data_IF_027723501388
#
_entry.id   IF_027723501388
#
_cell.length_a   1.000
_cell.length_b   1.000
_cell.length_c   1.000
_cell.angle_alpha   90.00
_cell.angle_beta   90.00
_cell.angle_gamma   90.00
#
_symmetry.space_group_name_H-M   'P 1'
#
loop_
_entity.id
_entity.type
_entity.pdbx_description
1 polymer ?
#
# COMPACT_ATOMS: atom_id res chain seq x y z
N UNK A 1 10.21 -36.16 36.20
CA UNK A 1 11.81 -35.41 36.43
C UNK A 1 12.45 -36.38 35.46
N UNK A 2 12.66 -35.47 33.99
CA UNK A 2 13.66 -35.46 33.18
C UNK A 2 14.94 -34.93 33.38
N UNK A 3 16.31 -35.67 33.42
CA UNK A 3 17.54 -34.95 34.11
C UNK A 3 18.25 -34.77 32.59
N UNK A 4 18.55 -33.36 32.29
CA UNK A 4 19.32 -32.95 31.34
C UNK A 4 20.52 -32.88 31.41
N UNK A 5 21.25 -33.74 31.07
CA UNK A 5 22.81 -33.91 31.13
C UNK A 5 23.00 -32.33 29.82
N UNK A 6 24.18 -31.28 30.47
CA UNK A 6 23.91 -30.38 29.73
C UNK A 6 25.86 -30.20 29.42
N UNK A 7 26.09 -30.06 28.33
CA UNK A 7 27.59 -30.25 28.05
C UNK A 7 28.01 -28.59 27.94
N UNK A 8 28.83 -28.40 28.76
CA UNK A 8 29.39 -26.58 29.19
C UNK A 8 29.98 -26.47 27.63
N UNK A 9 30.93 -27.03 26.66
CA UNK A 9 31.50 -26.86 25.55
C UNK A 9 30.61 -25.83 24.48
N UNK A 10 28.98 -26.16 24.26
CA UNK A 10 28.68 -25.79 23.25
C UNK A 10 27.57 -23.87 23.66
N UNK A 11 27.64 -23.62 24.72
CA UNK A 11 27.46 -22.37 25.04
C UNK A 11 28.18 -20.70 25.26
N UNK A 12 29.36 -21.42 24.62
CA UNK A 12 30.64 -20.37 24.57
C UNK A 12 30.75 -19.75 23.36
N UNK A 13 30.10 -20.71 22.14
CA UNK A 13 30.28 -20.54 20.44
C UNK A 13 29.12 -19.61 19.98
N UNK A 14 28.04 -19.50 21.03
CA UNK A 14 26.93 -18.56 20.65
C UNK A 14 26.60 -17.45 20.52
N UNK A 15 27.66 -16.79 21.82
CA UNK A 15 27.91 -15.42 22.47
C UNK A 15 28.89 -14.44 21.20
N UNK A 16 29.74 -15.30 20.55
CA UNK A 16 30.61 -14.74 20.08
C UNK A 16 30.24 -14.31 18.99
N UNK A 17 29.28 -14.78 18.04
CA UNK A 17 28.87 -14.63 16.90
C UNK A 17 27.60 -13.60 16.88
N UNK A 18 27.20 -13.46 17.56
CA UNK A 18 26.28 -12.00 17.73
C UNK A 18 26.86 -10.88 17.47
N UNK A 19 27.87 -10.68 18.46
CA UNK A 19 28.96 -9.15 18.69
C UNK A 19 29.42 -9.10 17.33
N UNK A 20 29.67 -9.84 16.21
CA UNK A 20 30.12 -9.82 14.94
C UNK A 20 29.34 -9.34 13.73
N UNK A 21 28.33 -9.64 14.15
CA UNK A 21 27.11 -9.51 13.15
C UNK A 21 26.39 -7.81 13.39
N UNK A 22 26.60 -7.44 14.32
CA UNK A 22 26.45 -5.92 14.62
C UNK A 22 27.08 -5.17 14.39
N UNK A 23 28.50 -5.29 14.02
CA UNK A 23 29.22 -4.41 13.87
C UNK A 23 29.22 -4.27 12.16
N UNK A 24 28.60 -4.75 11.65
CA UNK A 24 29.00 -4.57 9.78
C UNK A 24 28.06 -4.05 9.67
N UNK A 25 26.93 -3.60 10.11
CA UNK A 25 25.88 -2.71 9.61
C UNK A 25 26.39 -1.53 9.79
N UNK A 26 26.80 -0.93 9.74
CA UNK A 26 27.66 0.38 10.22
C UNK A 26 28.50 1.41 8.82
N UNK A 27 28.62 0.49 8.11
CA UNK A 27 29.07 1.05 6.58
C UNK A 27 28.10 0.97 5.35
N UNK A 28 27.59 1.93 4.46
CA UNK A 28 27.34 1.77 3.41
C UNK A 28 25.62 2.14 3.65
N UNK A 29 25.04 3.55 3.78
CA UNK A 29 24.18 4.13 3.14
C UNK A 29 24.57 5.58 2.77
N UNK A 30 25.58 6.02 1.74
CA UNK A 30 25.77 6.77 0.90
C UNK A 30 24.56 7.35 0.28
N UNK A 31 23.67 8.38 0.77
CA UNK A 31 22.62 8.80 -0.34
C UNK A 31 23.06 9.69 -0.36
N UNK A 32 23.30 10.48 -1.74
CA UNK A 32 23.66 11.34 -2.17
C UNK A 32 22.65 12.65 -1.52
N UNK A 33 23.10 13.84 -0.96
CA UNK A 33 22.18 14.74 -0.13
C UNK A 33 22.38 15.80 -1.56
N UNK A 34 20.76 16.27 -1.58
CA UNK A 34 20.39 17.38 -2.82
C UNK A 34 20.65 18.55 -1.26
N UNK A 35 21.32 19.51 -1.04
CA UNK A 35 21.27 20.64 -0.46
C UNK A 35 20.09 21.33 -0.87
N UNK A 36 19.85 22.18 0.38
CA UNK A 36 19.07 23.58 0.41
C UNK A 36 20.54 24.76 0.14
N UNK A 37 20.15 25.87 -0.65
CA UNK A 37 20.70 26.93 -0.24
C UNK A 37 20.08 27.71 1.16
N UNK A 38 20.58 27.94 1.91
CA UNK A 38 20.55 29.15 3.13
C UNK A 38 21.47 30.19 3.18
N UNK A 39 21.13 31.22 2.63
CA UNK A 39 21.65 32.79 3.23
C UNK A 39 20.64 33.76 2.62
N UNK A 40 20.14 34.41 3.52
CA UNK A 40 20.74 35.05 4.81
C UNK A 40 19.52 36.17 5.15
N UNK A 41 19.77 36.82 6.87
CA UNK A 41 20.00 37.85 7.50
C UNK A 41 18.29 38.24 7.54
N UNK A 42 17.19 38.25 8.39
CA UNK A 42 17.63 39.23 9.89
C UNK A 42 16.76 38.97 10.92
N UNK A 43 17.65 38.95 11.65
CA UNK A 43 17.17 39.45 13.35
C UNK A 43 16.47 39.97 14.02
N UNK A 44 14.91 40.32 14.29
CA UNK A 44 14.89 41.43 14.79
C UNK A 44 13.62 40.70 15.73
N UNK A 45 12.78 41.36 16.87
CA UNK A 45 13.23 41.11 18.05
C UNK A 45 12.23 41.01 19.37
N UNK A 46 12.83 40.67 20.56
CA UNK A 46 12.04 40.15 21.72
C UNK A 46 11.00 41.95 21.93
N UNK A 47 9.22 41.82 22.19
CA UNK A 47 9.12 43.01 22.92
C UNK A 47 8.06 42.16 23.50
N UNK A 48 7.88 41.85 25.01
CA UNK A 48 7.00 41.20 25.94
C UNK A 48 6.05 42.60 26.72
N UNK A 49 4.55 42.47 26.51
CA UNK A 49 4.05 43.05 27.72
C UNK A 49 3.10 44.24 27.02
N UNK A 50 1.81 44.48 27.65
CA UNK A 50 1.15 43.75 28.26
C UNK A 50 -0.42 43.53 27.96
N UNK A 51 -1.32 42.10 28.18
CA UNK A 51 -2.33 42.15 28.15
C UNK A 51 -3.46 43.38 28.89
N UNK A 52 -4.24 44.43 28.38
CA UNK A 52 -5.44 44.25 28.83
C UNK A 52 -7.00 43.89 28.51
N UNK A 53 -7.74 43.44 29.36
CA UNK A 53 -9.09 43.76 29.96
C UNK A 53 -9.93 43.22 28.56
N UNK A 54 -11.21 42.55 28.39
CA UNK A 54 -12.52 42.49 28.32
C UNK A 54 -13.36 44.05 28.49
N UNK A 55 -13.84 44.16 26.98
CA UNK A 55 -15.70 44.58 27.90
C UNK A 55 -16.63 43.63 26.81
N UNK A 56 -17.32 43.01 27.32
CA UNK A 56 -18.50 42.44 26.89
C UNK A 56 -19.68 43.94 26.71
N UNK A 57 -19.77 43.75 25.24
CA UNK A 57 -21.39 44.24 24.57
C UNK A 57 -21.87 43.81 23.16
N UNK A 58 -23.01 43.46 23.67
CA UNK A 58 -24.09 43.41 22.72
C UNK A 58 -24.29 41.66 22.12
N UNK A 59 -25.69 41.33 22.25
CA UNK A 59 -26.02 40.20 21.66
C UNK A 59 -26.28 40.14 20.60
N UNK A 60 -26.15 39.47 19.72
CA UNK A 60 -26.42 39.39 18.39
C UNK A 60 -28.00 39.60 17.92
N UNK A 61 -28.49 40.15 16.94
CA UNK A 61 -29.63 40.87 16.37
C UNK A 61 -30.41 39.29 15.87
N UNK A 62 -31.41 39.14 15.93
CA UNK A 62 -32.00 37.94 15.77
C UNK A 62 -31.80 37.73 14.31
N UNK A 63 -31.42 36.41 13.73
CA UNK A 63 -30.95 36.02 12.38
C UNK A 63 -32.21 36.35 11.69
N UNK A 64 -32.37 37.20 10.72
CA UNK A 64 -33.25 37.47 10.20
C UNK A 64 -32.85 35.88 8.99
N UNK A 65 -33.83 34.98 8.99
CA UNK A 65 -33.52 33.74 8.42
C UNK A 65 -34.13 33.85 6.81
N UNK A 66 -33.55 34.51 5.99
CA UNK A 66 -33.61 34.95 4.63
C UNK A 66 -34.16 34.19 3.71
N UNK A 67 -35.60 33.39 3.72
CA UNK A 67 -35.87 32.26 3.17
C UNK A 67 -35.71 32.15 1.73
N UNK A 68 -35.15 33.38 0.76
CA UNK A 68 -34.71 33.13 -0.05
C UNK A 68 -33.61 32.51 -0.86
N UNK A 69 -32.39 32.27 0.01
CA UNK A 69 -31.32 31.56 -0.08
C UNK A 69 -31.56 30.29 -0.47
N UNK A 70 -32.38 29.11 0.56
CA UNK A 70 -32.80 27.95 0.89
C UNK A 70 -33.15 27.47 -1.15
N UNK A 71 -34.46 28.69 -1.26
CA UNK A 71 -35.18 28.34 -2.20
C UNK A 71 -34.37 28.58 -3.53
N UNK A 72 -33.72 29.40 -3.66
CA UNK A 72 -32.89 29.14 -4.74
C UNK A 72 -32.12 28.22 -5.14
N UNK A 73 -31.13 27.49 -3.74
CA UNK A 73 -30.32 26.52 -3.86
C UNK A 73 -31.40 25.21 -4.71
N UNK A 74 -32.54 24.82 -4.43
CA UNK A 74 -33.33 24.16 -4.79
C UNK A 74 -33.56 24.44 -6.51
N UNK A 75 -33.55 25.61 -6.89
CA UNK A 75 -33.74 25.49 -8.39
C UNK A 75 -32.52 25.45 -9.32
N UNK A 76 -31.33 25.08 -8.54
CA UNK A 76 -30.26 24.69 -9.12
C UNK A 76 -30.51 23.35 -9.18
N UNK A 77 -30.80 22.75 -8.08
CA UNK A 77 -30.70 20.97 -8.06
C UNK A 77 -31.95 21.09 -9.28
N UNK A 78 -32.87 21.42 -9.00
CA UNK A 78 -34.02 20.63 -10.55
C UNK A 78 -33.14 20.87 -11.51
N UNK A 79 -32.20 22.15 -11.73
CA UNK A 79 -31.60 22.41 -13.46
C UNK A 79 -30.58 21.50 -13.86
N UNK A 80 -29.83 20.96 -12.38
CA UNK A 80 -28.61 20.04 -12.85
C UNK A 80 -28.78 18.48 -13.01
N UNK A 81 -30.07 17.85 -13.39
CA UNK A 81 -30.34 16.46 -14.13
C UNK A 81 -30.04 16.62 -15.83
N UNK A 82 -30.33 17.93 -16.17
CA UNK A 82 -30.24 17.94 -17.70
C UNK A 82 -28.66 18.53 -18.22
N UNK A 83 -27.61 18.72 -17.25
CA UNK A 83 -26.14 19.33 -17.61
C UNK A 83 -25.62 18.38 -17.16
N UNK A 84 -25.99 17.15 -16.06
CA UNK A 84 -24.94 16.47 -15.68
C UNK A 84 -24.88 14.79 -16.72
N UNK A 85 -23.70 14.36 -17.06
CA UNK A 85 -23.99 12.99 -18.05
C UNK A 85 -24.44 12.24 -16.80
N UNK A 86 -25.06 10.90 -17.07
CA UNK A 86 -25.87 9.98 -16.53
C UNK A 86 -24.71 9.58 -15.76
N UNK A 87 -24.86 10.37 -14.54
CA UNK A 87 -24.38 9.42 -13.24
C UNK A 87 -24.66 8.09 -13.17
N UNK A 88 -23.79 6.72 -13.09
CA UNK A 88 -24.35 5.72 -12.74
C UNK A 88 -25.10 5.53 -11.76
N UNK A 89 -26.52 4.50 -12.25
CA UNK A 89 -27.03 4.16 -11.29
C UNK A 89 -26.74 4.36 -9.41
N UNK A 90 -27.37 5.04 -8.86
CA UNK A 90 -26.81 5.32 -6.95
C UNK A 90 -26.46 3.74 -6.72
N UNK A 91 -27.36 2.88 -7.04
CA UNK A 91 -26.88 1.47 -6.68
C UNK A 91 -25.63 1.09 -7.25
N UNK A 92 -24.80 1.02 -8.46
CA UNK A 92 -23.87 0.73 -9.04
C UNK A 92 -22.79 1.84 -7.72
N UNK A 93 -22.50 2.75 -7.53
CA UNK A 93 -22.14 4.00 -6.64
C UNK A 93 -21.84 3.20 -5.33
N UNK A 94 -22.84 2.93 -4.62
CA UNK A 94 -22.89 2.44 -3.45
C UNK A 94 -22.30 0.82 -3.28
N UNK A 95 -22.40 0.30 -4.43
CA UNK A 95 -21.64 -1.25 -4.53
C UNK A 95 -19.81 -0.98 -4.84
N UNK A 96 -19.70 0.18 -5.52
CA UNK A 96 -18.58 0.65 -5.84
C UNK A 96 -17.67 1.28 -4.09
N UNK A 97 -18.19 1.92 -4.04
CA UNK A 97 -18.01 2.14 -1.95
C UNK A 97 -17.65 1.19 -1.35
N UNK A 98 -18.76 0.34 -1.06
CA UNK A 98 -18.75 -0.92 -0.35
C UNK A 98 -17.83 -1.56 -0.52
N UNK A 99 -17.32 -1.80 -2.00
CA UNK A 99 -15.62 -2.67 -1.99
C UNK A 99 -14.77 -1.33 -1.54
N UNK A 100 -15.07 -0.38 -1.85
CA UNK A 100 -14.07 0.44 -0.75
C UNK A 100 -13.49 0.60 0.54
N UNK A 101 -14.94 0.28 0.93
CA UNK A 101 -15.14 0.49 2.57
C UNK A 101 -14.78 -0.86 3.44
N UNK A 102 -14.50 -1.80 2.78
CA UNK A 102 -14.04 -3.05 2.99
C UNK A 102 -12.44 -3.04 3.53
N UNK A 103 -12.08 -3.26 4.63
CA UNK A 103 -10.90 -2.95 4.99
C UNK A 103 -9.78 -3.40 4.10
N UNK A 104 -8.78 -3.46 3.55
CA UNK A 104 -8.16 -4.11 2.88
C UNK A 104 -7.16 -3.75 2.73
N UNK A 105 -6.35 -5.19 2.72
CA UNK A 105 -4.46 -4.88 3.49
C UNK A 105 -3.91 -5.60 2.05
N UNK A 106 -2.48 -4.86 1.75
CA UNK A 106 -1.88 -5.27 0.76
C UNK A 106 -0.88 -5.95 1.04
N UNK A 107 -0.65 -7.02 0.56
CA UNK A 107 0.33 -7.74 0.80
C UNK A 107 1.23 -8.21 -0.53
N UNK A 108 2.67 -8.19 0.06
CA UNK A 108 3.40 -8.89 -0.92
C UNK A 108 3.46 -10.27 -0.58
N UNK A 109 3.75 -11.31 -1.69
CA UNK A 109 4.40 -12.29 -1.53
C UNK A 109 5.37 -13.01 -3.74
N UNK A 110 4.69 -14.13 -3.58
CA UNK A 110 5.32 -14.48 -4.94
C UNK A 110 4.70 -16.19 -4.68
N UNK A 111 3.26 -16.19 -5.66
CA UNK A 111 3.04 -17.58 -6.04
C UNK A 111 2.69 -17.54 -7.20
N UNK A 112 2.51 -18.34 -7.50
CA UNK A 112 2.10 -18.73 -9.61
C UNK A 112 0.77 -19.10 -9.83
N UNK A 113 0.40 -18.08 -11.24
CA UNK A 113 -0.83 -18.52 -11.55
C UNK A 113 -0.45 -19.74 -12.27
N UNK A 114 -1.45 -20.86 -12.13
CA UNK A 114 -2.10 -22.04 -12.86
C UNK A 114 -2.44 -21.81 -13.91
N UNK A 115 -2.11 -22.47 -14.92
CA UNK A 115 -2.79 -22.28 -16.25
C UNK A 115 -4.23 -22.91 -16.20
N UNK A 116 -5.58 -21.67 -16.66
CA UNK A 116 -6.88 -22.26 -16.45
C UNK A 116 -7.05 -22.82 -17.91
N UNK A 117 -7.97 -23.46 -18.07
CA UNK A 117 -9.01 -24.54 -19.71
C UNK A 117 -8.26 -23.68 -20.59
N UNK A 118 -8.24 -22.36 -20.45
CA UNK A 118 -7.81 -21.19 -22.01
C UNK A 118 -6.70 -20.87 -22.17
N UNK A 119 -5.85 -21.92 -21.00
CA UNK A 119 -4.11 -21.66 -21.37
C UNK A 119 -3.48 -20.31 -20.97
N UNK A 120 -4.54 -19.60 -20.44
CA UNK A 120 -4.37 -18.64 -20.08
C UNK A 120 -3.50 -18.37 -18.61
N UNK A 121 -2.66 -17.65 -17.82
CA UNK A 121 -2.68 -17.85 -16.43
C UNK A 121 -3.86 -17.64 -15.60
N UNK A 122 -4.43 -18.07 -14.33
CA UNK A 122 -5.03 -17.43 -13.56
C UNK A 122 -4.46 -16.76 -12.21
N UNK A 123 -4.17 -15.63 -12.19
CA UNK A 123 -4.05 -15.15 -11.54
C UNK A 123 -5.01 -15.00 -10.00
N UNK A 124 -6.13 -15.18 -10.47
CA UNK A 124 -7.27 -14.87 -9.61
C UNK A 124 -7.01 -15.90 -8.10
N UNK A 125 -6.84 -17.56 -8.38
CA UNK A 125 -6.61 -18.26 -7.67
C UNK A 125 -5.25 -18.20 -7.36
N UNK A 126 -4.38 -17.28 -7.60
CA UNK A 126 -2.57 -16.99 -6.81
C UNK A 126 -3.12 -15.79 -6.08
N UNK A 127 -3.61 -15.27 -6.33
CA UNK A 127 -3.98 -13.91 -5.26
C UNK A 127 -4.61 -14.27 -4.03
N UNK A 128 -5.74 -15.59 -4.66
CA UNK A 128 -6.65 -16.34 -3.33
C UNK A 128 -5.74 -16.77 -2.42
N UNK A 129 -4.72 -17.57 -2.96
CA UNK A 129 -3.82 -18.13 -2.53
C UNK A 129 -2.64 -17.48 -1.34
N UNK A 130 -2.14 -16.92 -2.24
CA UNK A 130 -1.18 -15.55 -1.72
C UNK A 130 -1.53 -14.67 -0.15
N UNK A 131 -2.99 -14.14 -0.20
CA UNK A 131 -4.08 -13.78 1.03
C UNK A 131 -4.45 -14.90 1.86
N UNK A 132 -4.85 -16.61 1.49
CA UNK A 132 -4.76 -17.32 2.51
C UNK A 132 -3.77 -17.76 3.48
N UNK A 133 -2.61 -17.58 2.80
CA UNK A 133 -1.24 -17.54 3.55
C UNK A 133 -0.94 -17.13 4.29
N UNK A 134 -1.83 -16.09 4.15
CA UNK A 134 -1.79 -14.25 5.80
C UNK A 134 -2.95 -14.30 6.28
N UNK A 135 -3.58 -15.25 6.57
CA UNK A 135 -5.41 -15.14 6.97
C UNK A 135 -6.44 -14.96 6.48
N UNK A 136 -6.61 -14.23 5.30
CA UNK A 136 -7.13 -13.34 4.70
C UNK A 136 -7.91 -14.52 4.01
N UNK A 137 -9.61 -14.32 3.33
CA UNK A 137 -10.50 -15.19 3.07
C UNK A 137 -10.09 -15.21 1.36
N UNK A 138 -10.08 -14.11 0.65
CA UNK A 138 -9.90 -13.94 -0.49
C UNK A 138 -8.80 -12.62 -0.72
N UNK A 139 -7.90 -12.62 -1.89
CA UNK A 139 -7.52 -11.98 -2.64
C UNK A 139 -7.94 -11.34 -4.37
N UNK A 140 -7.46 -9.98 -4.31
CA UNK A 140 -7.22 -9.86 -5.56
C UNK A 140 -5.79 -9.22 -6.09
N UNK A 141 -5.39 -9.73 -7.33
CA UNK A 141 -4.32 -9.21 -7.48
C UNK A 141 -3.46 -8.08 -8.06
N UNK A 142 -2.90 -7.68 -8.03
CA UNK A 142 -2.67 -6.02 -7.89
C UNK A 142 -0.76 -6.20 -8.94
N UNK A 143 -0.17 -6.52 -8.66
CA UNK A 143 1.04 -7.36 -9.85
C UNK A 143 1.06 -8.66 -9.66
N UNK A 144 1.63 -8.86 -11.09
CA UNK A 144 1.67 -9.96 -11.74
C UNK A 144 3.34 -9.80 -12.90
N UNK A 145 4.53 -11.31 -12.03
CA UNK A 145 4.92 -10.50 -12.61
C UNK A 145 5.66 -12.10 -13.94
N UNK A 146 6.37 -12.16 -15.23
CA UNK A 146 6.35 -13.43 -15.76
C UNK A 146 7.88 -13.46 -15.44
N UNK A 147 8.11 -14.49 -15.79
CA UNK A 147 9.51 -15.45 -15.53
C UNK A 147 9.71 -16.56 -16.36
N UNK A 148 10.59 -16.68 -17.31
CA UNK A 148 10.77 -18.12 -18.21
C UNK A 148 11.86 -19.10 -17.48
N UNK A 149 10.63 -20.18 -17.49
CA UNK A 149 11.64 -21.11 -16.91
C UNK A 149 11.97 -21.81 -17.93
N UNK A 150 13.45 -22.14 -17.92
CA UNK A 150 13.90 -22.90 -19.16
C UNK A 150 14.72 -24.09 -18.68
N UNK A 151 14.77 -24.99 -19.02
CA UNK A 151 15.66 -26.52 -19.05
C UNK A 151 16.76 -26.28 -19.04
N UNK A 152 17.93 -26.62 -18.30
CA UNK A 152 19.53 -26.47 -18.57
C UNK A 152 19.87 -26.89 -20.29
N UNK A 153 18.84 -27.62 -20.67
CA UNK A 153 19.30 -28.22 -22.32
C UNK A 153 19.23 -26.89 -23.42
N UNK A 154 18.96 -25.87 -23.02
CA UNK A 154 18.91 -24.44 -23.63
C UNK A 154 20.29 -24.04 -23.60
N UNK A 155 21.35 -24.55 -22.46
CA UNK A 155 22.85 -23.88 -22.61
C UNK A 155 23.76 -24.48 -23.17
N UNK A 156 23.36 -25.83 -23.99
CA UNK A 156 24.09 -26.77 -24.77
C UNK A 156 24.43 -25.89 -25.83
N UNK A 157 25.87 -25.60 -26.11
CA UNK A 157 26.11 -25.38 -27.65
C UNK A 157 25.93 -25.96 -28.65
N UNK A 158 25.75 -25.30 -29.80
CA UNK A 158 25.27 -25.58 -31.25
C UNK A 158 23.64 -26.91 -30.60
N UNK A 159 23.20 -26.38 -30.16
CA UNK A 159 21.96 -27.25 -30.09
C UNK A 159 20.64 -25.94 -30.48
N UNK A 160 19.85 -26.58 -31.13
CA UNK A 160 18.79 -25.52 -31.63
C UNK A 160 17.50 -25.87 -30.71
N UNK A 161 16.86 -24.51 -30.05
CA UNK A 161 16.03 -24.38 -29.09
C UNK A 161 14.62 -24.74 -29.60
N UNK A 162 14.44 -25.97 -28.90
CA UNK A 162 12.83 -26.01 -29.13
C UNK A 162 12.02 -25.48 -28.23
N UNK A 163 10.28 -25.78 -28.44
CA UNK A 163 8.97 -24.69 -28.17
C UNK A 163 9.20 -24.96 -26.78
N UNK A 164 9.71 -26.49 -26.31
CA UNK A 164 9.44 -27.12 -24.94
C UNK A 164 10.73 -26.61 -24.24
N UNK A 165 11.43 -26.29 -24.56
CA UNK A 165 12.85 -25.64 -23.66
C UNK A 165 12.86 -24.75 -23.13
N UNK A 166 11.47 -23.88 -23.02
CA UNK A 166 11.49 -22.59 -22.06
C UNK A 166 9.97 -22.27 -22.08
N UNK A 167 9.53 -22.40 -21.07
CA UNK A 167 8.09 -22.03 -20.44
C UNK A 167 8.04 -20.50 -19.64
N UNK A 168 7.17 -19.63 -20.61
CA UNK A 168 7.10 -18.18 -19.49
C UNK A 168 6.22 -18.48 -18.20
N UNK A 169 6.21 -18.66 -16.95
CA UNK A 169 5.36 -18.69 -15.73
C UNK A 169 5.02 -17.31 -15.24
N UNK A 170 3.60 -17.22 -14.88
CA UNK A 170 3.61 -15.61 -14.37
C UNK A 170 2.49 -15.98 -12.63
N UNK A 171 3.16 -15.23 -12.04
CA UNK A 171 3.43 -14.98 -10.47
C UNK A 171 2.87 -13.77 -9.99
N UNK A 172 1.98 -13.91 -9.07
CA UNK A 172 0.77 -12.68 -8.22
C UNK A 172 2.54 -12.40 -7.47
N UNK A 173 2.82 -11.55 -7.59
CA UNK A 173 3.89 -10.84 -6.69
C UNK A 173 3.32 -9.59 -5.37
N UNK A 174 2.01 -9.23 -5.75
CA UNK A 174 1.39 -8.20 -4.69
C UNK A 174 -0.17 -8.33 -4.96
N UNK A 175 -0.76 -8.46 -4.08
CA UNK A 175 -2.31 -8.70 -3.78
C UNK A 175 -2.76 -7.78 -2.80
N UNK A 176 -3.75 -7.56 -3.10
CA UNK A 176 -4.80 -6.91 -1.52
C UNK A 176 -6.03 -7.69 -1.61
N UNK A 177 -5.86 -8.00 -0.33
CA UNK A 177 -6.72 -9.09 0.59
C UNK A 177 -7.45 -8.15 1.76
N UNK A 178 -8.43 -9.47 2.07
CA UNK A 178 -9.53 -9.20 2.12
C UNK A 178 -10.30 -9.99 2.74
N UNK A 179 -11.14 -9.82 3.76
CA UNK A 179 -11.58 -11.12 4.49
C UNK A 179 -13.10 -11.43 4.29
#
# INVERSE_FOLDING_TARGET
>A
MMVRSGNPAARHGTLMSTALLLLLLAAGTARPQSAPPALGLQQQGAQAGPSPSTPAPSAPPAREENPGLINEMGKLFDKLPSILPPIKSPSETMDDLSRLAKPSTMVSGRVICPVSANGAPDCKQAADQLCQGKGYKEGKSLNADSAEKCSAKVLIPGRQRKPDDCRTDTFVTSALCQN
#
